data_IF_060586773218
#
_entry.id   IF_060586773218
#
_cell.length_a   1.000
_cell.length_b   1.000
_cell.length_c   1.000
_cell.angle_alpha   90.00
_cell.angle_beta   90.00
_cell.angle_gamma   90.00
#
_symmetry.space_group_name_H-M   'P 1'
#
loop_
_entity.id
_entity.type
_entity.pdbx_description
1 polymer ?
#
# COMPACT_ATOMS: atom_id res chain seq x y z
N UNK A 1 0.12 28.72 -11.41
CA UNK A 1 -0.99 27.48 -11.40
C UNK A 1 -1.73 27.16 -9.57
N UNK A 2 -2.33 26.91 -9.77
CA UNK A 2 -3.13 26.62 -8.79
C UNK A 2 -1.84 25.53 -8.24
N UNK A 3 -1.94 25.26 -6.74
CA UNK A 3 -0.93 24.06 -6.35
C UNK A 3 -2.25 22.59 -6.40
N UNK A 4 -2.09 21.74 -7.07
CA UNK A 4 -2.99 20.78 -7.25
C UNK A 4 -2.65 19.62 -5.45
N UNK A 5 -3.34 19.39 -4.71
CA UNK A 5 -2.83 18.52 -2.98
C UNK A 5 -3.97 17.25 -3.42
N UNK A 6 -3.73 16.20 -2.94
CA UNK A 6 -3.99 14.89 -3.25
C UNK A 6 -4.01 13.89 -1.96
N UNK A 7 -4.75 13.47 -1.32
CA UNK A 7 -4.93 12.68 -0.78
C UNK A 7 -3.97 11.06 -1.08
N UNK A 8 -3.05 10.68 -0.31
CA UNK A 8 -2.99 9.25 -0.45
C UNK A 8 -3.68 8.26 -0.39
N UNK A 9 -4.31 8.34 0.45
CA UNK A 9 -5.02 7.37 0.90
C UNK A 9 -6.27 7.72 0.91
N UNK A 10 -7.31 6.69 0.45
CA UNK A 10 -8.67 6.69 0.50
C UNK A 10 -9.16 7.17 1.82
N UNK A 11 -10.26 7.87 2.13
CA UNK A 11 -10.54 8.03 3.52
C UNK A 11 -11.78 7.38 3.92
N UNK A 12 -11.87 6.72 4.89
CA UNK A 12 -12.66 5.91 5.43
C UNK A 12 -13.60 6.08 6.39
N UNK A 13 -14.77 6.99 6.20
CA UNK A 13 -15.33 7.13 7.14
C UNK A 13 -16.57 6.54 8.18
N UNK A 14 -16.37 4.85 8.17
CA UNK A 14 -17.17 3.57 8.49
C UNK A 14 -16.18 3.31 9.22
N UNK A 15 -15.48 4.03 9.77
CA UNK A 15 -14.68 3.42 11.32
C UNK A 15 -14.41 4.95 11.91
N UNK A 16 -14.16 5.16 12.85
CA UNK A 16 -13.43 6.12 14.02
C UNK A 16 -12.56 5.74 14.82
N UNK A 17 -11.02 5.96 15.21
CA UNK A 17 -10.23 5.29 16.29
C UNK A 17 -9.68 6.35 16.65
N UNK A 18 -8.81 6.47 17.76
CA UNK A 18 -7.65 7.28 18.62
C UNK A 18 -6.63 8.02 17.79
N UNK A 19 -6.34 7.33 16.36
CA UNK A 19 -5.41 7.37 15.75
C UNK A 19 -5.98 8.11 14.40
N UNK A 20 -7.45 8.08 14.03
CA UNK A 20 -8.00 8.46 12.97
C UNK A 20 -9.73 8.71 13.28
N UNK A 21 -9.42 10.31 14.44
CA UNK A 21 -11.12 10.39 14.50
C UNK A 21 -11.99 10.78 13.97
N UNK A 22 -13.31 10.35 13.57
CA UNK A 22 -14.15 10.93 12.80
C UNK A 22 -14.84 11.79 13.94
N UNK A 23 -14.88 13.57 12.99
CA UNK A 23 -15.87 14.54 13.96
C UNK A 23 -17.18 14.45 13.42
N UNK A 24 -18.08 14.07 14.45
CA UNK A 24 -19.79 13.76 13.84
C UNK A 24 -20.63 15.09 14.36
N UNK A 25 -21.51 16.07 13.40
CA UNK A 25 -21.85 17.12 14.00
C UNK A 25 -23.04 17.11 13.44
N UNK A 26 -24.27 17.71 14.01
CA UNK A 26 -25.95 17.52 13.52
C UNK A 26 -25.67 18.84 12.27
N UNK A 27 -26.09 18.08 10.88
CA UNK A 27 -26.23 19.09 9.91
C UNK A 27 -27.24 20.08 9.33
N UNK A 28 -28.64 18.85 10.11
CA UNK A 28 -30.20 19.39 9.94
C UNK A 28 -30.48 18.73 10.85
N UNK A 29 -32.02 19.30 11.55
CA UNK A 29 -32.75 18.74 12.39
C UNK A 29 -34.42 18.85 11.69
N UNK A 30 -35.10 18.23 12.06
CA UNK A 30 -36.21 18.29 11.56
C UNK A 30 -37.21 19.41 11.76
N UNK A 31 -38.09 20.29 11.40
CA UNK A 31 -38.41 21.79 11.81
C UNK A 31 -39.73 21.08 13.22
N UNK A 32 -40.09 20.38 12.83
CA UNK A 32 -41.76 19.81 13.59
C UNK A 32 -41.13 18.98 14.87
N UNK A 33 -39.98 18.14 14.64
CA UNK A 33 -39.37 17.28 15.73
C UNK A 33 -38.42 17.61 16.80
N UNK A 34 -37.81 18.11 15.95
CA UNK A 34 -35.87 18.99 17.17
C UNK A 34 -35.23 17.54 16.43
N UNK A 35 -35.75 16.45 15.78
CA UNK A 35 -34.59 15.24 16.21
C UNK A 35 -33.67 15.69 14.79
N UNK A 36 -32.39 14.73 14.97
CA UNK A 36 -31.26 15.46 13.77
C UNK A 36 -31.90 14.73 12.48
N UNK A 37 -31.63 15.00 11.37
CA UNK A 37 -32.69 14.22 9.96
C UNK A 37 -30.66 13.91 9.19
N UNK A 38 -29.49 14.74 9.71
CA UNK A 38 -28.29 14.54 8.75
C UNK A 38 -27.06 14.79 9.79
N UNK A 39 -25.97 14.47 9.28
CA UNK A 39 -25.17 14.14 10.43
C UNK A 39 -23.99 14.85 9.16
N UNK A 40 -23.15 15.46 9.59
CA UNK A 40 -21.80 16.06 9.04
C UNK A 40 -21.17 15.18 9.36
N UNK A 41 -19.87 14.28 8.43
CA UNK A 41 -18.86 13.65 9.08
C UNK A 41 -17.61 14.25 8.57
N UNK A 42 -16.66 14.18 9.44
CA UNK A 42 -15.24 15.29 9.00
C UNK A 42 -14.32 14.29 9.65
N UNK A 43 -13.12 14.60 8.76
CA UNK A 43 -12.02 13.48 9.31
C UNK A 43 -10.46 14.42 8.53
N UNK A 44 -9.51 14.56 9.07
CA UNK A 44 -8.36 14.88 9.35
C UNK A 44 -7.13 13.89 8.24
N UNK A 45 -6.90 14.40 7.35
CA UNK A 45 -5.99 13.57 6.07
C UNK A 45 -4.79 14.19 6.14
N UNK A 46 -3.91 14.00 5.58
CA UNK A 46 -2.49 14.54 5.23
C UNK A 46 -2.84 14.42 3.81
N UNK A 47 -2.58 15.19 3.15
CA UNK A 47 -2.56 15.67 1.68
C UNK A 47 -0.69 16.04 1.07
N UNK A 48 -0.32 15.93 0.05
CA UNK A 48 1.24 16.23 -0.58
C UNK A 48 0.30 16.80 -1.91
N UNK A 49 1.31 18.05 -1.95
CA UNK A 49 1.32 18.47 -3.18
C UNK A 49 1.90 17.44 -4.33
N UNK A 50 1.19 17.16 -5.72
CA UNK A 50 1.58 16.95 -6.57
C UNK A 50 0.80 16.24 -7.58
N UNK A 51 0.91 15.72 -9.00
CA UNK A 51 0.39 14.70 -9.87
C UNK A 51 1.10 13.63 -9.81
N UNK A 52 -0.13 12.59 -10.11
CA UNK A 52 0.35 11.50 -10.69
C UNK A 52 0.43 11.19 -11.63
N UNK A 53 1.34 10.68 -12.30
CA UNK A 53 1.81 10.29 -13.64
C UNK A 53 1.92 8.86 -13.61
N UNK A 54 2.26 8.19 -14.90
CA UNK A 54 2.04 7.27 -15.50
C UNK A 54 2.92 7.07 -16.16
N UNK A 55 4.41 6.16 -16.00
CA UNK A 55 5.77 5.48 -17.10
C UNK A 55 5.46 4.29 -17.16
N UNK A 56 5.64 4.27 -18.65
CA UNK A 56 5.52 2.44 -19.02
C UNK A 56 6.69 2.24 -19.39
N UNK A 57 7.93 0.98 -19.32
CA UNK A 57 8.66 0.54 -19.10
C UNK A 57 8.44 -0.85 -20.09
N UNK A 58 9.26 -0.91 -21.34
CA UNK A 58 9.67 -2.32 -21.83
C UNK A 58 10.63 -3.14 -21.63
N UNK A 59 10.74 -3.86 -20.69
CA UNK A 59 11.14 -5.20 -20.46
C UNK A 59 11.79 -5.95 -21.62
N UNK A 60 13.55 -6.52 -21.97
CA UNK A 60 13.54 -7.13 -23.31
C UNK A 60 13.67 -8.49 -22.39
N UNK A 61 14.44 -9.79 -23.08
CA UNK A 61 14.57 -10.80 -22.70
C UNK A 61 14.22 -11.31 -21.30
N UNK A 62 14.02 -11.72 -20.25
CA UNK A 62 14.25 -12.03 -18.80
C UNK A 62 15.78 -12.63 -17.92
N UNK A 63 15.95 -11.09 -17.52
CA UNK A 63 16.91 -10.88 -16.66
C UNK A 63 17.26 -10.94 -15.45
N UNK A 64 17.70 -11.67 -14.50
CA UNK A 64 18.06 -11.40 -13.02
C UNK A 64 18.16 -10.28 -12.72
N UNK A 65 17.68 -9.56 -11.76
CA UNK A 65 17.97 -8.43 -10.93
C UNK A 65 18.04 -6.93 -11.74
N UNK A 66 16.64 -7.20 -12.89
CA UNK A 66 16.81 -6.04 -14.15
C UNK A 66 16.44 -4.82 -13.06
N UNK A 67 17.09 -3.75 -13.97
CA UNK A 67 16.84 -2.24 -13.95
C UNK A 67 16.06 -1.58 -14.82
N UNK A 68 15.54 -0.29 -14.04
CA UNK A 68 15.10 0.25 -14.59
C UNK A 68 15.41 1.86 -13.95
N UNK A 69 15.49 2.88 -14.76
CA UNK A 69 16.03 4.02 -14.38
C UNK A 69 14.73 5.18 -14.34
N UNK A 70 14.18 5.62 -13.43
CA UNK A 70 12.86 6.57 -13.61
C UNK A 70 13.87 7.99 -13.68
N UNK A 71 13.77 9.11 -14.76
CA UNK A 71 14.06 10.04 -14.96
C UNK A 71 13.69 11.69 -14.12
N UNK A 72 12.62 11.48 -14.16
CA UNK A 72 11.76 12.62 -13.72
C UNK A 72 12.58 13.17 -11.90
N UNK A 73 12.49 14.12 -12.04
CA UNK A 73 13.77 15.10 -11.18
C UNK A 73 12.75 15.36 -9.74
N UNK A 74 11.44 15.25 -10.10
CA UNK A 74 10.81 15.40 -8.66
C UNK A 74 9.88 14.64 -8.04
N UNK A 75 10.37 13.53 -8.11
CA UNK A 75 9.73 12.17 -8.06
C UNK A 75 9.49 12.70 -6.06
N UNK A 76 8.15 12.23 -5.63
CA UNK A 76 8.08 11.83 -4.35
C UNK A 76 7.68 10.56 -3.73
N UNK A 77 7.01 10.25 -4.67
CA UNK A 77 6.20 8.76 -4.65
C UNK A 77 6.42 7.62 -5.49
N UNK A 78 6.57 6.46 -5.45
CA UNK A 78 6.04 5.53 -6.53
C UNK A 78 4.37 4.98 -5.90
N UNK A 79 3.72 5.06 -5.99
CA UNK A 79 2.18 4.58 -5.71
C UNK A 79 2.02 3.48 -6.17
N UNK A 80 1.71 2.53 -7.19
CA UNK A 80 1.88 1.61 -7.67
C UNK A 80 3.02 1.16 -8.98
N UNK A 81 3.28 -0.21 -9.15
CA UNK A 81 3.61 -0.83 -10.00
C UNK A 81 3.15 -2.49 -10.38
N UNK A 82 2.55 -2.47 -11.85
CA UNK A 82 2.07 -3.50 -11.96
C UNK A 82 2.54 -3.29 -13.44
N UNK A 83 2.56 -4.97 -14.12
CA UNK A 83 3.02 -5.62 -15.35
C UNK A 83 1.99 -5.87 -16.37
N UNK A 84 2.19 -6.00 -17.42
CA UNK A 84 1.36 -5.76 -18.50
C UNK A 84 0.09 -6.88 -18.51
N UNK A 85 0.43 -7.95 -17.31
CA UNK A 85 -1.01 -8.90 -16.97
C UNK A 85 -1.67 -8.60 -15.55
N UNK A 86 -1.48 -6.99 -15.24
CA UNK A 86 -1.98 -6.55 -13.83
C UNK A 86 -1.52 -6.98 -12.78
N UNK A 87 -0.56 -7.74 -12.90
CA UNK A 87 -0.17 -7.93 -11.46
C UNK A 87 0.19 -7.22 -10.78
N UNK A 88 0.14 -7.02 -9.33
CA UNK A 88 1.06 -5.99 -8.72
C UNK A 88 2.41 -6.43 -8.38
N UNK A 89 2.90 -5.31 -8.37
CA UNK A 89 4.70 -5.70 -7.78
C UNK A 89 4.89 -4.55 -5.97
N UNK A 90 5.40 -5.04 -5.53
CA UNK A 90 5.51 -4.38 -4.28
C UNK A 90 7.19 -4.07 -3.89
N UNK A 91 7.01 -3.42 -3.10
CA UNK A 91 8.62 -2.34 -2.85
C UNK A 91 8.81 -3.37 -1.34
N UNK A 92 10.28 -3.51 -1.73
CA UNK A 92 10.86 -4.22 0.02
C UNK A 92 11.81 -3.65 -0.13
N UNK A 93 12.32 -3.66 1.46
CA UNK A 93 14.02 -2.97 1.69
C UNK A 93 15.17 -3.90 0.64
N UNK A 94 15.00 -5.28 0.63
CA UNK A 94 16.23 -5.86 -0.18
C UNK A 94 15.34 -7.16 -0.56
N UNK A 95 15.52 -8.05 -1.65
CA UNK A 95 15.09 -8.29 -2.60
C UNK A 95 15.06 -9.95 -2.14
N UNK A 96 15.82 -10.39 -1.29
CA UNK A 96 16.04 -11.55 -0.83
C UNK A 96 14.31 -11.52 0.21
N UNK A 97 13.96 -10.44 0.55
CA UNK A 97 12.36 -10.37 1.27
C UNK A 97 11.36 -10.92 0.13
N UNK A 98 10.91 -12.14 0.13
CA UNK A 98 9.68 -12.74 -0.16
C UNK A 98 8.57 -12.06 0.12
N UNK A 99 8.36 -11.78 1.80
CA UNK A 99 7.15 -11.43 2.40
C UNK A 99 6.69 -10.51 2.74
N UNK A 100 5.35 -9.87 2.41
CA UNK A 100 5.04 -8.54 2.80
C UNK A 100 4.27 -8.26 3.88
N UNK A 101 3.95 -7.53 4.33
CA UNK A 101 2.38 -7.26 4.86
C UNK A 101 1.60 -6.14 4.37
N UNK A 102 0.15 -6.74 4.13
CA UNK A 102 -1.04 -6.49 3.35
C UNK A 102 -2.08 -5.94 4.41
N UNK A 103 -2.02 -4.65 4.41
CA UNK A 103 -3.15 -4.67 5.22
C UNK A 103 -4.82 -4.98 4.87
N UNK A 104 -5.68 -5.45 5.46
CA UNK A 104 -6.68 -6.31 5.52
C UNK A 104 -7.44 -5.33 6.28
N UNK A 105 -8.81 -5.02 5.74
CA UNK A 105 -10.04 -5.05 6.59
C UNK A 105 -10.22 -5.79 7.71
N UNK A 106 -10.53 -5.16 9.04
CA UNK A 106 -10.65 -6.18 10.12
C UNK A 106 -12.20 -6.40 10.02
N UNK A 107 -13.10 -7.86 9.85
CA UNK A 107 -14.66 -7.91 9.87
C UNK A 107 -14.65 -8.34 11.02
N UNK A 108 -14.01 -8.40 12.34
CA UNK A 108 -14.54 -8.93 13.46
C UNK A 108 -15.73 -8.34 13.97
N UNK A 109 -16.35 -7.30 12.99
CA UNK A 109 -17.23 -6.88 13.49
C UNK A 109 -18.48 -7.80 13.59
N UNK A 110 -18.74 -8.70 13.45
CA UNK A 110 -19.15 -9.64 13.71
C UNK A 110 -19.04 -10.88 14.75
N UNK A 111 -18.20 -11.01 15.25
CA UNK A 111 -17.34 -12.06 16.12
C UNK A 111 -18.09 -10.84 17.73
N UNK A 112 -18.69 -11.74 18.85
CA UNK A 112 -19.28 -11.72 20.02
C UNK A 112 -18.14 -10.78 21.01
N UNK A 113 -17.01 -11.09 20.79
CA UNK A 113 -15.76 -11.36 21.74
C UNK A 113 -15.09 -10.36 21.03
N UNK A 114 -14.65 -10.01 19.68
CA UNK A 114 -14.04 -9.20 19.26
C UNK A 114 -14.42 -7.61 18.52
N UNK A 115 -15.60 -7.79 18.78
CA UNK A 115 -16.56 -6.58 18.11
C UNK A 115 -16.56 -5.42 18.48
N UNK A 116 -16.25 -5.40 19.68
CA UNK A 116 -15.46 -4.13 20.68
C UNK A 116 -14.46 -3.94 20.03
N UNK A 117 -13.64 -4.23 19.72
CA UNK A 117 -11.91 -3.73 19.11
C UNK A 117 -12.13 -3.49 17.68
N UNK A 118 -13.17 -3.43 16.77
CA UNK A 118 -13.27 -3.61 15.73
C UNK A 118 -12.55 -2.10 15.05
N UNK A 119 -13.45 -1.23 15.87
CA UNK A 119 -13.58 0.60 15.52
C UNK A 119 -12.17 0.57 16.11
N UNK A 120 -11.45 0.00 17.23
CA UNK A 120 -10.36 0.76 17.54
C UNK A 120 -9.11 0.24 16.83
N UNK A 121 -9.09 -1.05 15.56
CA UNK A 121 -8.35 -2.15 15.00
C UNK A 121 -9.15 -2.02 14.01
N UNK A 122 -9.04 -1.39 12.86
CA UNK A 122 -10.17 -1.23 11.58
C UNK A 122 -9.30 -1.92 10.37
N UNK A 123 -8.19 -2.36 10.67
CA UNK A 123 -7.52 -2.64 9.57
C UNK A 123 -6.24 -4.21 10.45
N UNK A 124 -6.50 -5.00 9.89
CA UNK A 124 -5.42 -6.01 10.50
C UNK A 124 -3.77 -6.13 9.24
N UNK A 125 -2.99 -6.38 10.11
CA UNK A 125 -1.63 -6.85 8.97
C UNK A 125 -1.62 -8.42 8.29
N UNK A 126 -1.72 -8.67 7.26
CA UNK A 126 -1.77 -10.24 7.36
C UNK A 126 -0.30 -10.25 6.45
N UNK A 127 0.49 -11.10 6.91
CA UNK A 127 1.27 -11.95 5.73
C UNK A 127 1.10 -12.60 4.60
N UNK A 128 2.08 -12.37 3.30
CA UNK A 128 1.66 -12.33 2.48
C UNK A 128 3.29 -12.52 1.18
N UNK A 129 3.22 -13.77 1.23
CA UNK A 129 4.34 -13.93 0.10
C UNK A 129 4.48 -13.45 -1.31
N UNK A 130 5.30 -12.63 -1.84
CA UNK A 130 5.48 -12.04 -3.14
C UNK A 130 6.44 -12.80 -3.69
N UNK A 131 6.44 -13.03 -5.16
CA UNK A 131 7.46 -13.39 -6.06
C UNK A 131 7.72 -12.00 -6.59
N UNK A 132 6.77 -10.83 -6.83
CA UNK A 132 6.58 -9.80 -7.62
C UNK A 132 6.86 -8.59 -6.61
N UNK A 133 8.87 -8.23 -6.74
CA UNK A 133 8.93 -7.63 -5.51
C UNK A 133 10.26 -6.76 -6.34
N UNK A 134 10.46 -5.82 -5.55
CA UNK A 134 11.36 -4.63 -6.59
C UNK A 134 11.88 -3.53 -5.18
N UNK A 135 12.93 -3.59 -5.19
CA UNK A 135 13.92 -2.08 -4.40
C UNK A 135 13.72 -0.84 -5.13
N UNK A 136 13.66 0.18 -3.98
CA UNK A 136 13.99 1.58 -4.97
C UNK A 136 14.89 2.30 -4.61
N UNK A 137 16.24 2.91 -5.68
CA UNK A 137 16.94 3.11 -4.74
C UNK A 137 17.48 4.54 -5.60
N UNK A 138 17.32 5.57 -4.70
CA UNK A 138 17.88 7.16 -4.92
C UNK A 138 19.26 7.06 -5.44
N UNK A 139 19.44 7.37 -6.81
CA UNK A 139 21.06 7.87 -7.14
C UNK A 139 21.44 9.13 -7.04
N UNK A 140 22.49 9.77 -6.68
CA UNK A 140 23.26 10.75 -6.70
C UNK A 140 23.13 12.26 -7.28
N UNK A 141 21.81 11.87 -8.56
CA UNK A 141 21.57 12.49 -9.55
C UNK A 141 20.30 12.66 -9.34
N UNK A 142 19.64 12.69 -8.45
CA UNK A 142 18.08 12.57 -8.13
C UNK A 142 17.20 11.68 -8.84
N UNK A 143 18.31 10.89 -9.68
CA UNK A 143 16.98 10.23 -10.07
C UNK A 143 16.67 8.56 -9.06
N UNK A 144 15.71 7.51 -9.86
CA UNK A 144 15.16 6.81 -9.09
C UNK A 144 15.65 5.48 -9.93
N UNK A 145 16.31 4.44 -8.96
CA UNK A 145 16.42 3.44 -9.73
C UNK A 145 15.68 2.21 -9.37
N UNK A 146 14.76 1.80 -9.88
CA UNK A 146 13.94 0.05 -9.54
C UNK A 146 15.13 -0.82 -9.84
N UNK A 147 14.93 -2.15 -9.25
CA UNK A 147 15.39 -3.05 -9.70
C UNK A 147 14.62 -4.30 -8.83
N UNK A 148 14.35 -4.99 -10.25
CA UNK A 148 13.41 -6.07 -9.73
C UNK A 148 13.79 -7.38 -9.36
N UNK A 149 12.88 -8.46 -8.75
CA UNK A 149 13.48 -9.45 -7.62
C UNK A 149 14.10 -10.76 -9.00
N UNK A 150 14.26 -11.60 -8.64
CA UNK A 150 15.37 -12.73 -9.14
C UNK A 150 14.78 -13.73 -10.22
N UNK A 151 13.91 -12.89 -11.01
CA UNK A 151 13.05 -13.34 -11.82
C UNK A 151 12.92 -14.89 -12.35
N UNK A 152 13.34 -15.71 -11.70
CA UNK A 152 13.19 -17.53 -11.67
C UNK A 152 13.06 -18.24 -10.77
N UNK A 153 11.75 -17.81 -10.37
CA UNK A 153 11.57 -18.83 -9.05
C UNK A 153 10.61 -20.54 -9.89
N UNK A 154 11.08 -20.80 -11.11
CA UNK A 154 10.36 -22.23 -11.31
C UNK A 154 11.08 -23.27 -10.46
N UNK A 155 12.29 -23.07 -9.50
CA UNK A 155 12.69 -24.17 -8.81
C UNK A 155 11.89 -23.73 -7.45
N UNK A 156 11.44 -24.89 -7.23
CA UNK A 156 10.99 -25.10 -5.66
C UNK A 156 10.85 -24.42 -4.46
N UNK A 157 10.67 -23.99 -3.48
CA UNK A 157 11.12 -22.98 -2.46
C UNK A 157 11.46 -24.04 -1.50
N UNK A 158 11.31 -25.60 -1.65
CA UNK A 158 12.43 -27.09 -1.00
C UNK A 158 13.57 -26.37 -1.16
N UNK A 159 14.00 -25.97 -2.67
CA UNK A 159 15.68 -26.45 -3.15
C UNK A 159 16.69 -24.71 -2.34
N UNK A 160 15.87 -24.21 -1.66
CA UNK A 160 16.49 -23.16 -1.27
C UNK A 160 16.95 -23.21 0.76
N UNK A 161 16.44 -24.50 1.33
CA UNK A 161 16.48 -24.42 2.42
C UNK A 161 17.53 -25.78 2.45
N UNK A 162 18.45 -25.59 3.06
CA UNK A 162 19.94 -26.60 2.76
C UNK A 162 19.69 -27.84 3.17
N UNK A 163 19.49 -28.92 2.62
CA UNK A 163 19.55 -30.11 3.85
C UNK A 163 20.00 -30.14 4.46
N UNK A 164 19.35 -30.63 5.97
CA UNK A 164 20.27 -30.61 7.07
C UNK A 164 20.60 -31.91 7.22
N UNK A 165 20.80 -32.57 6.65
CA UNK A 165 21.54 -34.46 6.19
C UNK A 165 22.65 -34.19 5.28
N UNK A 166 23.07 -32.56 4.65
CA UNK A 166 23.99 -32.65 3.94
C UNK A 166 24.99 -31.63 4.44
N UNK A 167 24.70 -31.25 5.50
CA UNK A 167 25.57 -30.45 6.59
C UNK A 167 26.27 -30.98 7.37
N UNK A 168 26.93 -31.76 7.39
CA UNK A 168 27.71 -32.37 7.97
C UNK A 168 29.06 -32.55 7.91
#
# INVERSE_FOLDING_TARGET
QPAEFRTMESVDFSYSSSLSPTEVTVYSVNETTGAPEWYLLKKQVKATSGKITTTDFTFGSPKPYDKITITDDNLIEIIDVVDSDNNKWYEVPYLAQDTIFESVKNIAKNDPELSGYSDEVPYLLKLKKTANRFIANFKSNNRLELQFGSGISDNNDEELIPNPDLVG
#
